data_IF_719445900716
#
_entry.id   IF_719445900716
#
_cell.length_a   1.000
_cell.length_b   1.000
_cell.length_c   1.000
_cell.angle_alpha   90.00
_cell.angle_beta   90.00
_cell.angle_gamma   90.00
#
_symmetry.space_group_name_H-M   'P 1'
#
loop_
_entity.id
_entity.type
_entity.pdbx_description
1 polymer ?
#
# COMPACT_ATOMS: atom_id res chain seq x y z
N UNK A 1 38.90 -18.72 -5.14
CA UNK A 1 39.90 -19.06 -4.55
C UNK A 1 39.98 -20.03 -3.22
N UNK A 2 40.90 -20.88 -3.11
CA UNK A 2 40.63 -21.94 -1.79
C UNK A 2 41.18 -21.24 -0.89
N UNK A 3 40.80 -20.60 0.33
CA UNK A 3 41.00 -20.41 1.36
C UNK A 3 41.41 -21.80 2.52
N UNK A 4 42.55 -22.15 2.74
CA UNK A 4 42.91 -22.95 3.74
C UNK A 4 43.02 -22.01 5.24
N UNK A 5 41.92 -22.64 5.87
CA UNK A 5 42.37 -22.09 7.44
C UNK A 5 42.01 -23.33 8.52
N UNK A 6 43.18 -22.90 9.12
CA UNK A 6 43.28 -23.85 10.22
C UNK A 6 42.72 -23.47 11.73
N UNK A 7 41.66 -24.53 12.46
CA UNK A 7 41.80 -23.73 13.13
C UNK A 7 41.85 -25.20 14.50
N UNK A 8 41.80 -24.53 15.64
CA UNK A 8 42.34 -25.24 16.37
C UNK A 8 41.06 -24.61 17.91
N UNK A 9 39.85 -25.29 17.61
CA UNK A 9 38.50 -24.96 18.60
C UNK A 9 37.26 -24.50 17.79
N UNK A 10 35.99 -23.99 18.54
CA UNK A 10 34.98 -23.49 17.77
C UNK A 10 35.65 -22.09 16.63
N UNK A 11 35.12 -22.15 15.38
CA UNK A 11 35.12 -21.20 15.13
C UNK A 11 33.65 -20.45 14.63
N UNK A 12 33.81 -19.34 14.39
CA UNK A 12 32.93 -18.36 13.45
C UNK A 12 32.77 -18.19 12.43
N UNK A 13 31.86 -18.81 11.30
CA UNK A 13 31.42 -18.59 10.20
C UNK A 13 31.16 -17.02 9.99
N UNK A 14 30.64 -15.95 11.15
CA UNK A 14 30.04 -14.65 10.86
C UNK A 14 31.18 -14.12 9.70
N UNK A 15 32.04 -14.37 9.58
CA UNK A 15 33.03 -13.52 8.47
C UNK A 15 32.69 -13.95 7.07
N UNK A 16 32.32 -15.39 6.52
CA UNK A 16 31.86 -15.58 5.62
C UNK A 16 30.71 -15.37 5.23
N UNK A 17 30.09 -15.01 6.20
CA UNK A 17 28.89 -14.46 5.79
C UNK A 17 28.34 -13.05 5.21
N UNK A 18 29.76 -12.41 5.40
CA UNK A 18 29.48 -10.90 5.17
C UNK A 18 29.43 -10.64 3.83
N UNK A 19 28.13 -9.90 3.29
CA UNK A 19 27.72 -9.46 1.91
C UNK A 19 27.84 -10.07 0.46
N UNK A 20 28.67 -11.11 0.27
CA UNK A 20 28.87 -11.89 -0.90
C UNK A 20 27.29 -12.88 -1.03
N UNK A 21 27.31 -13.49 0.29
CA UNK A 21 26.18 -13.70 0.66
C UNK A 21 24.36 -13.48 0.23
N UNK A 22 24.17 -12.26 0.24
CA UNK A 22 22.91 -12.02 0.41
C UNK A 22 22.55 -11.89 -1.09
N UNK A 23 23.36 -12.08 -2.47
CA UNK A 23 22.92 -11.64 -3.20
C UNK A 23 22.94 -13.04 -3.96
N UNK A 24 23.41 -14.59 -3.74
CA UNK A 24 23.18 -15.33 -4.52
C UNK A 24 22.12 -16.35 -4.16
N UNK A 25 20.88 -15.88 -4.85
CA UNK A 25 19.46 -16.90 -4.93
C UNK A 25 20.61 -18.49 -5.08
N UNK A 26 20.33 -19.14 -4.29
CA UNK A 26 20.50 -21.06 -4.38
C UNK A 26 21.66 -21.40 -4.50
N UNK A 27 23.02 -20.52 -4.02
CA UNK A 27 23.93 -21.09 -3.51
C UNK A 27 24.68 -21.62 -2.45
N UNK A 28 24.26 -23.54 -2.64
CA UNK A 28 24.52 -24.30 -1.44
C UNK A 28 26.16 -23.99 -1.14
N UNK A 29 26.27 -23.25 0.13
CA UNK A 29 28.08 -23.26 0.41
C UNK A 29 28.03 -24.36 1.32
N UNK A 30 28.86 -25.37 0.94
CA UNK A 30 29.25 -26.55 1.68
C UNK A 30 30.91 -26.25 2.00
N UNK A 31 31.08 -26.50 3.90
CA UNK A 31 32.37 -26.21 4.13
C UNK A 31 33.20 -27.78 4.29
N UNK A 32 34.13 -28.05 4.07
CA UNK A 32 34.94 -29.09 4.19
C UNK A 32 35.90 -28.84 5.08
N UNK A 33 36.40 -29.80 5.74
CA UNK A 33 37.40 -29.49 6.66
C UNK A 33 38.28 -30.47 5.65
N UNK A 34 40.04 -30.21 6.15
CA UNK A 34 40.63 -30.84 5.40
C UNK A 34 41.10 -32.27 5.20
N UNK A 35 39.82 -33.13 6.17
CA UNK A 35 39.77 -34.26 6.72
C UNK A 35 38.47 -34.67 5.62
N UNK A 36 37.77 -34.05 4.39
CA UNK A 36 36.41 -33.94 3.28
C UNK A 36 35.20 -34.40 3.82
N UNK A 37 35.56 -34.27 5.40
CA UNK A 37 34.27 -33.66 6.43
C UNK A 37 33.17 -32.52 5.62
N UNK A 38 32.26 -32.76 5.84
CA UNK A 38 30.97 -31.61 5.25
C UNK A 38 30.95 -31.12 6.95
N UNK A 39 30.90 -30.10 7.23
CA UNK A 39 31.07 -29.41 8.39
C UNK A 39 29.46 -28.75 8.50
N UNK A 40 28.87 -28.73 7.22
CA UNK A 40 27.38 -28.21 7.19
C UNK A 40 27.21 -27.47 5.92
N UNK A 41 25.80 -27.42 5.19
CA UNK A 41 25.46 -26.51 4.72
C UNK A 41 24.28 -25.48 5.01
N UNK A 42 24.98 -24.25 5.35
CA UNK A 42 23.97 -23.31 5.60
C UNK A 42 23.08 -22.81 4.28
N UNK A 43 22.00 -23.27 4.53
CA UNK A 43 20.66 -23.13 3.69
C UNK A 43 19.31 -21.98 4.61
N UNK A 44 19.43 -20.36 3.75
CA UNK A 44 18.57 -19.28 4.30
C UNK A 44 17.53 -19.86 4.38
N UNK A 45 16.54 -18.92 5.13
CA UNK A 45 15.36 -19.03 5.04
C UNK A 45 14.97 -18.78 4.15
N UNK A 46 13.87 -19.18 3.21
CA UNK A 46 13.14 -18.82 1.91
C UNK A 46 12.41 -17.42 2.79
N UNK A 47 12.23 -16.18 2.01
CA UNK A 47 12.02 -14.83 1.89
C UNK A 47 10.35 -15.02 2.33
N UNK A 48 9.42 -14.02 3.09
CA UNK A 48 8.53 -14.07 3.19
C UNK A 48 7.97 -13.77 2.05
N UNK A 49 6.43 -14.07 1.49
CA UNK A 49 5.61 -13.94 1.11
C UNK A 49 4.36 -13.22 1.24
N UNK A 50 3.85 -12.11 0.69
CA UNK A 50 2.16 -11.74 1.39
C UNK A 50 1.42 -11.65 0.04
N UNK A 51 0.16 -12.19 0.07
CA UNK A 51 -1.20 -11.64 -0.29
C UNK A 51 -1.81 -11.28 0.45
N UNK A 52 -2.77 -10.71 -0.49
CA UNK A 52 -4.20 -10.22 0.01
C UNK A 52 -5.37 -10.43 -0.88
N UNK A 53 -6.43 -10.96 0.28
CA UNK A 53 -7.86 -11.26 -0.57
C UNK A 53 -8.64 -11.53 0.32
N UNK A 54 -9.99 -12.03 -0.07
CA UNK A 54 -11.09 -12.23 0.68
C UNK A 54 -11.18 -12.56 1.89
N UNK A 55 -11.71 -12.37 3.44
CA UNK A 55 -12.16 -12.63 4.37
C UNK A 55 -11.85 -13.88 4.77
N UNK A 56 -11.05 -14.98 5.16
CA UNK A 56 -10.95 -16.50 5.25
C UNK A 56 -10.38 -16.91 4.32
N UNK A 57 -10.35 -16.14 2.94
CA UNK A 57 -9.42 -17.30 1.95
C UNK A 57 -8.32 -18.05 2.29
N UNK A 58 -8.03 -18.77 1.82
CA UNK A 58 -6.88 -19.84 1.89
C UNK A 58 -5.70 -18.83 0.94
N UNK A 59 -4.41 -19.40 1.24
CA UNK A 59 -3.19 -18.00 1.03
C UNK A 59 -3.39 -18.88 -0.65
N UNK A 60 -3.44 -19.79 -0.78
CA UNK A 60 -3.04 -20.63 -2.44
C UNK A 60 -4.23 -19.61 -3.32
N UNK A 61 -5.51 -19.50 -2.67
CA UNK A 61 -6.76 -18.54 -3.28
C UNK A 61 -6.37 -17.17 -3.72
N UNK A 62 -5.53 -16.75 -2.44
CA UNK A 62 -5.11 -15.18 -2.82
C UNK A 62 -4.13 -14.64 -3.74
N UNK A 63 -4.14 -13.61 -4.38
CA UNK A 63 -3.01 -12.90 -5.19
C UNK A 63 -2.28 -11.96 -4.68
N UNK A 64 -0.93 -11.89 -4.89
CA UNK A 64 -0.09 -10.87 -4.61
C UNK A 64 -0.39 -9.51 -4.34
N UNK A 65 -1.13 -9.11 -5.54
CA UNK A 65 -1.34 -7.83 -5.89
C UNK A 65 -0.89 -7.05 -6.18
N UNK A 66 0.50 -7.01 -7.03
CA UNK A 66 1.38 -6.41 -7.36
C UNK A 66 1.36 -5.19 -7.82
N UNK A 67 0.14 -4.48 -8.35
CA UNK A 67 -0.06 -3.67 -8.88
C UNK A 67 0.56 -3.73 -10.37
N UNK A 68 0.23 -4.75 -11.26
CA UNK A 68 1.06 -4.83 -12.87
C UNK A 68 -0.45 -5.38 -13.70
N UNK A 69 -0.45 -5.30 -14.88
CA UNK A 69 -1.59 -5.21 -15.38
C UNK A 69 -1.94 -6.49 -15.56
N UNK A 70 -0.93 -7.53 -15.08
CA UNK A 70 -1.42 -8.89 -15.01
C UNK A 70 -2.09 -9.16 -13.63
N UNK A 71 -1.57 -8.35 -12.48
CA UNK A 71 -1.96 -8.55 -11.36
C UNK A 71 -1.85 -6.73 -10.52
N UNK A 72 -3.60 -6.78 -10.96
CA UNK A 72 -4.01 -5.69 -10.41
C UNK A 72 -4.04 -5.52 -8.93
N UNK A 73 -3.85 -4.16 -8.37
CA UNK A 73 -4.55 -3.78 -6.93
C UNK A 73 -6.14 -4.55 -6.37
N UNK A 74 -6.07 -5.07 -5.54
CA UNK A 74 -7.25 -6.00 -4.56
C UNK A 74 -7.72 -4.82 -4.39
N UNK A 75 -9.27 -4.91 -4.90
CA UNK A 75 -10.41 -3.83 -4.94
C UNK A 75 -11.30 -3.99 -3.11
N UNK A 76 -11.17 -2.40 -2.71
CA UNK A 76 -11.87 -2.71 -1.32
C UNK A 76 -12.78 -1.74 -1.52
N UNK A 77 -13.93 -1.69 -0.58
CA UNK A 77 -14.91 -0.81 -0.62
C UNK A 77 -15.38 -0.61 0.99
N UNK A 78 -15.68 0.45 1.07
CA UNK A 78 -16.02 1.17 2.32
C UNK A 78 -16.64 0.26 3.42
N UNK A 79 -16.07 -0.10 4.32
CA UNK A 79 -16.38 -1.24 5.29
C UNK A 79 -15.91 -2.62 4.96
N UNK A 80 -15.53 -3.00 3.73
CA UNK A 80 -15.23 -4.25 3.43
C UNK A 80 -13.90 -4.87 4.47
N UNK A 81 -14.39 -6.48 4.97
CA UNK A 81 -13.45 -6.69 5.84
C UNK A 81 -12.55 -8.16 4.43
N UNK A 82 -11.49 -7.73 4.88
CA UNK A 82 -10.05 -8.68 3.99
C UNK A 82 -9.40 -9.03 4.82
N UNK A 83 -8.32 -9.99 4.07
CA UNK A 83 -7.00 -10.66 4.73
C UNK A 83 -6.48 -9.87 4.17
N UNK A 84 -4.94 -9.80 4.88
CA UNK A 84 -3.10 -10.01 4.17
C UNK A 84 -3.19 -11.31 5.12
N UNK A 85 -2.61 -11.60 4.24
CA UNK A 85 -1.75 -13.09 4.59
C UNK A 85 -0.11 -13.43 4.11
N UNK A 86 0.50 -13.24 5.13
CA UNK A 86 2.14 -13.53 5.16
C UNK A 86 2.69 -14.86 5.41
N UNK A 87 2.83 -15.74 4.27
CA UNK A 87 3.77 -17.08 4.10
C UNK A 87 5.42 -16.64 4.54
N UNK A 88 5.51 -17.45 5.84
CA UNK A 88 6.91 -17.62 5.90
C UNK A 88 7.17 -19.31 6.13
N UNK A 89 8.23 -19.82 5.76
CA UNK A 89 9.01 -20.92 6.05
C UNK A 89 10.09 -21.04 6.59
N UNK A 90 10.19 -21.68 8.17
CA UNK A 90 11.45 -21.73 8.70
C UNK A 90 12.31 -23.39 8.69
N UNK A 91 12.84 -23.33 8.35
CA UNK A 91 13.85 -23.94 7.76
C UNK A 91 14.54 -24.84 9.67
N UNK A 92 15.15 -26.24 9.60
CA UNK A 92 16.26 -26.40 10.46
C UNK A 92 17.06 -25.69 11.19
N UNK A 93 16.94 -25.34 12.08
CA UNK A 93 18.17 -24.26 12.84
C UNK A 93 17.74 -24.38 14.24
N UNK A 94 18.90 -23.67 15.00
CA UNK A 94 18.54 -23.45 16.21
C UNK A 94 18.56 -21.30 16.03
N UNK A 95 16.73 -21.20 16.42
CA UNK A 95 16.55 -20.05 16.23
C UNK A 95 16.11 -19.53 17.72
N UNK A 96 16.63 -18.24 17.82
CA UNK A 96 16.70 -16.99 19.35
C UNK A 96 15.69 -16.57 19.39
N UNK A 97 15.11 -15.67 18.12
CA UNK A 97 14.28 -14.90 17.87
C UNK A 97 13.22 -14.95 16.47
N UNK A 98 11.95 -14.69 16.54
CA UNK A 98 11.90 -14.31 15.36
C UNK A 98 10.16 -13.41 15.83
N UNK A 99 10.61 -12.69 14.60
CA UNK A 99 9.27 -11.16 14.73
C UNK A 99 9.24 -11.06 13.38
N UNK A 100 8.18 -11.04 13.01
CA UNK A 100 7.32 -10.60 11.79
C UNK A 100 6.39 -9.46 12.30
N UNK A 101 6.74 -7.77 11.44
CA UNK A 101 5.97 -6.78 11.49
C UNK A 101 5.51 -6.29 10.15
N UNK A 102 4.23 -5.60 10.22
CA UNK A 102 3.51 -4.89 8.99
C UNK A 102 2.55 -3.81 9.79
N UNK A 103 2.88 -2.68 9.06
CA UNK A 103 2.40 -1.71 9.04
C UNK A 103 1.71 -1.20 8.26
N UNK A 104 0.14 -1.45 8.89
CA UNK A 104 -1.17 -0.98 7.92
C UNK A 104 -1.24 0.51 7.49
N UNK A 105 -1.88 0.97 6.92
CA UNK A 105 -2.20 2.64 6.50
C UNK A 105 -3.31 2.72 7.30
N UNK A 106 -3.59 3.89 7.69
CA UNK A 106 -4.51 4.30 8.93
C UNK A 106 -5.87 4.42 8.09
N UNK A 107 -6.26 4.52 6.65
CA UNK A 107 -7.48 4.01 6.25
C UNK A 107 -8.03 2.26 6.75
N UNK A 108 -6.71 1.91 6.95
CA UNK A 108 -7.01 0.62 7.31
C UNK A 108 -7.55 0.51 8.60
N UNK A 109 -8.21 -0.73 9.25
CA UNK A 109 -8.79 -0.53 10.80
C UNK A 109 -8.28 -2.34 10.84
N UNK A 110 -7.62 -2.41 11.67
CA UNK A 110 -7.04 -3.60 11.97
C UNK A 110 -7.84 -4.52 13.04
N UNK A 111 -8.30 -5.77 13.13
CA UNK A 111 -9.52 -6.60 13.61
C UNK A 111 -8.88 -7.37 14.59
N UNK A 112 -8.06 -8.51 13.99
CA UNK A 112 -7.95 -9.31 14.78
C UNK A 112 -6.80 -9.93 13.86
N UNK A 113 -4.99 -11.20 14.13
CA UNK A 113 -4.57 -11.64 13.79
C UNK A 113 -5.09 -13.07 14.31
N UNK A 114 -3.86 -14.04 13.34
CA UNK A 114 -3.36 -15.37 13.51
C UNK A 114 -2.41 -15.85 12.85
N UNK A 115 -2.28 -17.14 13.72
CA UNK A 115 -0.91 -17.82 13.00
C UNK A 115 -1.28 -19.73 12.88
N UNK A 116 -1.55 -19.69 11.48
CA UNK A 116 -1.69 -21.04 11.11
C UNK A 116 -0.37 -22.00 10.85
N UNK A 117 -0.21 -23.21 10.90
CA UNK A 117 0.76 -23.69 10.27
C UNK A 117 0.34 -24.62 8.55
N UNK A 118 0.91 -24.62 7.51
CA UNK A 118 0.74 -25.31 6.34
C UNK A 118 -0.04 -26.58 6.72
N UNK A 119 -0.08 -27.39 7.76
CA UNK A 119 -0.82 -28.78 8.03
C UNK A 119 -2.12 -28.25 8.77
N UNK A 120 -2.46 -26.99 8.75
CA UNK A 120 -3.64 -26.39 9.49
C UNK A 120 -3.66 -26.03 11.28
N UNK A 121 -2.71 -26.41 11.56
CA UNK A 121 -2.56 -26.05 12.92
C UNK A 121 -2.52 -24.78 13.14
N UNK A 122 -3.67 -24.19 14.45
CA UNK A 122 -3.43 -23.22 15.48
C UNK A 122 -2.34 -22.97 16.12
N UNK A 123 -1.22 -22.15 15.81
CA UNK A 123 -0.08 -21.83 16.70
C UNK A 123 -0.12 -20.65 17.25
N UNK A 124 -1.27 -19.54 17.00
CA UNK A 124 -1.48 -18.40 17.68
C UNK A 124 -1.32 -18.39 19.18
N UNK A 125 -1.15 -18.87 19.93
CA UNK A 125 -1.15 -19.08 20.97
C UNK A 125 0.70 -19.06 21.71
N UNK A 126 1.43 -19.25 20.17
CA UNK A 126 3.03 -19.16 20.42
C UNK A 126 3.85 -17.92 20.10
N UNK A 127 2.78 -16.86 19.47
CA UNK A 127 3.08 -15.93 19.10
C UNK A 127 2.63 -14.45 20.04
N UNK A 128 3.60 -13.83 21.00
CA UNK A 128 2.45 -12.51 21.04
C UNK A 128 2.18 -11.97 20.03
N UNK A 129 1.14 -11.02 20.02
CA UNK A 129 0.90 -10.51 19.14
C UNK A 129 0.43 -8.95 18.98
N UNK A 130 1.06 -8.08 19.10
CA UNK A 130 1.09 -7.03 19.78
C UNK A 130 0.26 -5.64 18.41
N UNK A 131 -0.63 -4.58 18.44
CA UNK A 131 -1.07 -3.84 17.46
C UNK A 131 -1.11 -2.43 17.85
N UNK A 132 0.33 -1.50 17.79
CA UNK A 132 0.17 -0.60 18.42
C UNK A 132 -0.30 0.47 17.15
N UNK A 133 -1.17 1.52 17.13
CA UNK A 133 -1.73 2.23 15.61
C UNK A 133 -0.94 2.46 14.80
N UNK A 134 -1.59 1.03 14.19
CA UNK A 134 -2.08 0.14 12.66
C UNK A 134 -0.30 -1.01 12.60
N UNK A 135 0.59 -0.66 13.87
CA UNK A 135 1.53 -1.40 13.81
C UNK A 135 1.50 -2.83 14.36
N UNK A 136 1.33 -4.01 13.73
CA UNK A 136 1.44 -5.31 13.83
C UNK A 136 2.59 -6.36 14.27
N UNK A 137 2.72 -6.91 15.66
CA UNK A 137 3.59 -7.54 15.36
C UNK A 137 3.99 -8.66 16.09
N UNK A 138 4.20 -9.70 15.37
CA UNK A 138 4.10 -10.97 15.80
C UNK A 138 5.31 -11.56 16.32
N UNK A 139 5.83 -11.41 17.94
CA UNK A 139 6.89 -12.14 18.36
C UNK A 139 6.90 -13.73 18.64
N UNK A 140 7.44 -14.79 18.09
CA UNK A 140 7.66 -16.03 18.63
C UNK A 140 7.88 -15.96 19.80
N UNK A 141 7.33 -16.68 21.07
CA UNK A 141 8.07 -17.43 21.96
C UNK A 141 9.33 -18.33 22.00
N UNK A 142 10.13 -18.10 22.80
CA UNK A 142 11.39 -17.93 23.06
C UNK A 142 11.89 -19.90 23.44
N UNK A 143 10.51 -20.17 23.98
CA UNK A 143 10.85 -21.72 24.37
C UNK A 143 10.16 -22.23 23.02
N UNK A 144 8.74 -21.76 22.41
CA UNK A 144 8.17 -22.20 21.54
C UNK A 144 9.50 -22.84 20.24
N UNK A 145 10.42 -21.29 20.40
CA UNK A 145 11.44 -21.70 19.36
C UNK A 145 12.68 -22.56 19.13
N UNK A 146 12.69 -23.20 20.58
CA UNK A 146 13.40 -24.36 20.97
C UNK A 146 12.99 -25.92 20.46
N UNK A 147 11.73 -25.73 19.73
CA UNK A 147 10.90 -27.11 19.74
C UNK A 147 10.94 -27.63 18.43
N UNK A 148 11.70 -28.48 18.19
CA UNK A 148 11.05 -29.30 16.82
C UNK A 148 10.29 -28.80 15.73
N UNK A 149 8.86 -28.57 16.51
CA UNK A 149 7.76 -28.20 15.87
C UNK A 149 7.94 -26.64 15.73
N UNK A 150 8.84 -25.91 15.62
CA UNK A 150 8.91 -24.54 15.24
C UNK A 150 9.73 -24.19 14.01
N UNK A 151 10.62 -25.52 13.70
CA UNK A 151 11.38 -25.11 12.98
C UNK A 151 12.28 -26.18 12.19
N UNK A 152 11.45 -27.95 11.94
CA UNK A 152 11.87 -28.70 11.61
C UNK A 152 10.42 -28.39 9.91
N UNK A 153 11.09 -27.36 9.00
CA UNK A 153 10.53 -27.28 7.95
C UNK A 153 8.99 -26.87 8.11
N UNK A 154 8.87 -25.92 8.86
CA UNK A 154 7.25 -25.34 9.34
C UNK A 154 6.96 -24.25 8.56
N UNK A 155 6.49 -24.39 7.75
CA UNK A 155 5.70 -23.12 6.86
C UNK A 155 4.49 -22.92 7.64
N UNK A 156 4.50 -21.58 8.13
CA UNK A 156 3.43 -20.44 8.74
C UNK A 156 2.88 -19.58 7.58
N UNK A 157 1.27 -19.32 8.23
CA UNK A 157 0.55 -18.40 7.46
C UNK A 157 0.47 -17.26 9.00
N UNK A 158 0.96 -15.86 8.53
CA UNK A 158 0.39 -15.17 9.51
C UNK A 158 -0.74 -14.25 8.98
N UNK A 159 -1.93 -14.45 9.15
CA UNK A 159 -3.19 -13.69 8.99
C UNK A 159 -3.38 -12.59 9.69
N UNK A 160 -3.32 -11.27 8.99
CA UNK A 160 -4.14 -9.86 9.26
C UNK A 160 -6.16 -9.28 9.21
N UNK A 161 -6.29 -9.85 9.65
CA UNK A 161 -7.81 -9.48 9.52
C UNK A 161 -8.03 -7.97 9.57
N UNK A 162 -8.61 -7.14 8.64
CA UNK A 162 -8.44 -6.14 7.91
C UNK A 162 -9.91 -5.78 7.85
N UNK A 163 -10.54 -4.22 8.23
CA UNK A 163 -11.64 -3.49 7.75
C UNK A 163 -11.23 -2.55 7.21
N UNK A 164 -11.31 -1.95 5.61
CA UNK A 164 -11.35 -0.71 5.25
C UNK A 164 -12.34 0.14 5.87
N UNK A 165 -11.61 1.76 5.70
CA UNK A 165 -12.07 2.65 6.38
C UNK A 165 -13.17 3.23 5.24
N UNK A 166 -14.03 4.14 5.63
CA UNK A 166 -14.68 5.13 5.00
C UNK A 166 -14.33 5.40 3.42
N UNK A 167 -14.61 5.62 1.96
CA UNK A 167 -14.37 5.86 0.95
C UNK A 167 -13.22 7.19 1.05
N UNK A 168 -14.10 7.94 1.98
CA UNK A 168 -13.03 9.35 1.94
C UNK A 168 -11.76 9.32 2.41
N UNK A 169 -11.51 8.15 3.70
CA UNK A 169 -10.12 7.76 4.38
C UNK A 169 -9.45 7.08 3.41
N UNK A 170 -10.21 5.83 2.40
CA UNK A 170 -9.04 5.32 1.76
C UNK A 170 -8.66 6.19 0.21
N UNK A 171 -9.45 7.45 -0.29
CA UNK A 171 -9.35 8.34 -1.51
C UNK A 171 -8.72 9.14 -1.07
N UNK A 172 -8.15 9.44 0.44
CA UNK A 172 -7.25 10.66 1.20
C UNK A 172 -5.80 9.82 1.17
N UNK A 173 -5.87 8.32 1.42
CA UNK A 173 -4.54 7.91 1.57
C UNK A 173 -4.07 7.28 0.36
N UNK A 174 -4.55 7.18 -0.26
CA UNK A 174 -4.20 6.52 -1.96
C UNK A 174 -2.88 7.70 -2.83
N UNK A 175 -1.68 6.51 -2.89
CA UNK A 175 -0.33 7.23 -2.35
C UNK A 175 0.37 7.37 -4.06
N UNK A 176 -0.40 6.20 -4.73
CA UNK A 176 0.37 5.62 -5.89
C UNK A 176 -0.57 5.76 -6.83
N UNK A 177 -0.14 6.72 -7.99
CA UNK A 177 -0.82 6.70 -9.23
C UNK A 177 -0.27 5.79 -10.65
N UNK A 178 -1.14 4.72 -11.14
CA UNK A 178 -0.48 4.00 -12.48
C UNK A 178 -1.80 4.67 -13.70
N UNK A 179 -0.85 5.37 -14.53
CA UNK A 179 -1.21 5.45 -15.96
C UNK A 179 -2.71 6.33 -15.40
N UNK A 180 -3.37 7.33 -15.26
CA UNK A 180 -4.31 8.55 -14.74
C UNK A 180 -5.40 7.84 -14.25
N UNK A 181 -5.76 6.43 -13.85
CA UNK A 181 -6.76 5.58 -13.52
C UNK A 181 -7.24 5.21 -12.22
N UNK A 182 -5.98 5.37 -11.42
CA UNK A 182 -5.93 4.02 -10.48
C UNK A 182 -5.19 4.66 -9.46
N UNK A 183 -5.49 4.81 -8.08
CA UNK A 183 -5.25 4.85 -7.30
C UNK A 183 -4.91 3.40 -6.40
N UNK A 184 -3.95 3.51 -5.65
CA UNK A 184 -3.63 2.92 -4.65
C UNK A 184 -3.05 2.24 -2.88
N UNK A 185 -3.05 1.96 -2.04
CA UNK A 185 -2.71 1.80 -1.15
C UNK A 185 -1.52 0.40 -0.48
N UNK A 186 -0.07 0.88 -0.96
CA UNK A 186 0.54 0.13 -0.71
C UNK A 186 1.09 -0.76 1.03
N UNK A 187 1.34 -2.03 0.81
CA UNK A 187 1.40 -2.49 2.50
C UNK A 187 2.67 -3.68 1.92
N UNK A 188 3.31 -3.42 2.87
CA UNK A 188 4.73 -4.26 2.88
C UNK A 188 5.61 -4.90 4.47
N UNK A 189 5.37 -6.33 4.76
CA UNK A 189 5.62 -6.27 6.20
C UNK A 189 7.18 -6.66 6.00
N UNK A 190 7.74 -6.81 7.33
CA UNK A 190 9.36 -7.25 7.47
C UNK A 190 9.54 -8.15 8.43
N UNK A 191 10.13 -9.38 8.17
CA UNK A 191 10.26 -10.11 9.04
C UNK A 191 11.63 -9.88 9.39
N UNK A 192 12.11 -10.07 10.85
CA UNK A 192 13.45 -10.90 11.41
C UNK A 192 13.33 -12.14 12.14
N UNK A 193 14.80 -12.54 11.54
CA UNK A 193 15.14 -13.91 12.52
C UNK A 193 16.46 -13.76 13.12
N UNK A 194 16.81 -14.14 14.26
CA UNK A 194 17.60 -14.61 14.80
C UNK A 194 18.38 -16.19 14.99
N UNK A 195 18.81 -16.86 14.43
CA UNK A 195 19.47 -17.58 14.85
C UNK A 195 20.97 -17.72 16.05
N UNK A 196 21.69 -18.77 15.99
CA UNK A 196 23.22 -18.53 17.03
C UNK A 196 23.96 -17.86 16.29
N UNK A 197 23.71 -17.37 14.73
CA UNK A 197 24.70 -17.50 14.19
C UNK A 197 24.98 -15.85 12.92
N UNK A 198 23.57 -16.17 12.96
CA UNK A 198 22.87 -14.28 12.08
C UNK A 198 21.78 -13.90 12.81
N UNK A 199 21.75 -12.54 12.52
CA UNK A 199 20.28 -12.12 12.08
C UNK A 199 19.72 -11.83 10.75
N UNK A 200 18.50 -12.30 10.48
CA UNK A 200 18.05 -12.45 8.47
C UNK A 200 17.06 -11.13 8.98
N UNK A 201 16.97 -10.08 8.21
CA UNK A 201 15.85 -9.21 7.86
C UNK A 201 15.55 -9.23 6.37
N UNK A 202 14.28 -9.64 6.26
CA UNK A 202 14.01 -9.68 4.87
C UNK A 202 12.13 -8.91 4.34
N UNK A 203 12.06 -8.31 3.90
CA UNK A 203 10.88 -7.69 3.46
C UNK A 203 9.98 -8.80 2.70
N UNK A 204 8.62 -8.51 3.04
CA UNK A 204 7.59 -9.36 1.47
C UNK A 204 7.79 -8.78 0.32
N UNK A 205 6.96 -9.26 -0.56
CA UNK A 205 7.18 -8.56 -1.78
C UNK A 205 5.74 -7.38 -1.05
N UNK A 206 5.76 -6.29 -2.41
CA UNK A 206 4.83 -5.17 -2.16
C UNK A 206 3.12 -5.63 -2.28
N UNK A 207 2.23 -5.74 -1.87
CA UNK A 207 0.65 -6.26 -2.15
C UNK A 207 -0.03 -4.19 -2.02
N UNK A 208 -1.60 -4.42 -3.16
CA UNK A 208 -1.69 -3.17 -2.96
C UNK A 208 -3.17 -3.38 -2.99
N UNK A 209 -3.92 -2.37 -2.47
CA UNK A 209 -5.01 -2.65 -2.25
C UNK A 209 -5.67 -1.06 -2.82
N UNK A 210 -6.83 -0.88 -3.50
CA UNK A 210 -7.15 0.17 -3.98
C UNK A 210 -8.87 0.33 -3.56
N UNK A 211 -9.51 1.40 -3.69
CA UNK A 211 -10.44 1.80 -3.18
C UNK A 211 -11.48 1.98 -4.65
N UNK A 212 -12.76 1.53 -4.92
CA UNK A 212 -13.53 1.41 -6.22
C UNK A 212 -13.85 2.56 -6.37
N UNK A 213 -13.80 3.53 -5.76
CA UNK A 213 -14.36 5.11 -5.83
C UNK A 213 -14.20 5.36 -7.21
N UNK A 214 -14.91 5.83 -8.11
CA UNK A 214 -15.19 6.26 -9.54
C UNK A 214 -14.90 7.95 -9.29
N UNK A 215 -14.16 8.32 -8.89
CA UNK A 215 -14.13 9.91 -9.11
C UNK A 215 -15.15 10.47 -10.29
N UNK A 216 -16.30 10.38 -9.90
CA UNK A 216 -17.21 11.18 -10.64
C UNK A 216 -16.64 12.84 -11.52
N UNK A 217 -16.26 13.12 -12.21
CA UNK A 217 -16.45 14.71 -12.37
C UNK A 217 -17.67 15.69 -12.24
N UNK A 218 -17.26 16.67 -11.41
CA UNK A 218 -18.00 17.52 -10.99
C UNK A 218 -18.49 18.39 -12.12
N UNK A 219 -19.41 19.17 -11.04
CA UNK A 219 -19.62 21.04 -12.53
C UNK A 219 -19.79 21.72 -11.09
N UNK A 220 -18.95 22.85 -11.63
CA UNK A 220 -19.16 23.88 -11.02
C UNK A 220 -19.67 25.10 -11.87
N UNK A 221 -21.18 25.60 -11.17
CA UNK A 221 -21.63 26.73 -11.85
C UNK A 221 -21.66 28.18 -11.22
N UNK A 222 -21.01 28.86 -12.48
CA UNK A 222 -20.67 30.26 -11.68
C UNK A 222 -22.35 31.04 -12.24
N UNK A 223 -22.78 31.64 -11.75
CA UNK A 223 -23.84 32.78 -11.94
C UNK A 223 -23.43 34.20 -11.40
N UNK A 224 -23.30 34.79 -12.90
CA UNK A 224 -22.83 36.52 -13.18
C UNK A 224 -24.38 37.23 -12.63
N UNK A 225 -24.52 38.62 -12.32
CA UNK A 225 -25.45 38.92 -12.17
C UNK A 225 -25.02 40.60 -12.35
N UNK A 226 -25.69 41.38 -13.37
CA UNK A 226 -25.45 42.86 -13.66
C UNK A 226 -26.61 43.41 -13.43
N UNK A 227 -26.95 44.70 -12.89
CA UNK A 227 -28.19 45.55 -12.80
C UNK A 227 -28.56 45.55 -13.65
N UNK A 228 -29.41 45.17 -14.44
CA UNK A 228 -30.09 45.24 -15.94
C UNK A 228 -29.74 47.25 -16.24
N UNK A 229 -30.46 47.53 -15.77
CA UNK A 229 -29.76 49.30 -16.01
C UNK A 229 -28.62 49.79 -16.27
N UNK A 230 -27.38 48.87 -15.84
CA UNK A 230 -26.21 49.32 -15.90
C UNK A 230 -25.78 48.68 -17.15
N UNK A 231 -26.33 47.95 -17.55
CA UNK A 231 -25.92 47.27 -19.04
C UNK A 231 -25.75 48.22 -20.41
N UNK A 232 -24.86 48.91 -20.99
CA UNK A 232 -24.64 49.74 -21.36
C UNK A 232 -24.53 48.61 -23.33
N UNK A 233 -25.36 48.74 -23.78
CA UNK A 233 -25.80 47.89 -25.49
C UNK A 233 -24.80 48.52 -25.85
N UNK A 234 -24.79 49.73 -26.41
CA UNK A 234 -24.42 50.65 -27.31
C UNK A 234 -22.15 50.47 -27.47
N UNK A 235 -21.76 49.74 -26.76
CA UNK A 235 -20.35 49.08 -26.66
C UNK A 235 -20.49 47.68 -27.36
N UNK A 236 -21.62 46.97 -27.35
CA UNK A 236 -21.59 45.84 -27.79
C UNK A 236 -22.34 45.01 -26.67
N UNK A 237 -21.88 43.56 -26.44
CA UNK A 237 -22.57 42.81 -25.44
C UNK A 237 -21.63 42.21 -24.44
N UNK A 238 -21.91 42.88 -23.23
CA UNK A 238 -20.92 42.56 -22.31
C UNK A 238 -20.11 40.67 -21.86
N UNK A 239 -19.15 40.99 -22.11
CA UNK A 239 -18.31 39.80 -21.76
C UNK A 239 -17.54 39.15 -20.51
N UNK A 240 -18.03 38.19 -19.68
CA UNK A 240 -16.82 38.47 -18.92
C UNK A 240 -16.42 36.54 -18.66
N UNK A 241 -15.07 36.74 -18.35
CA UNK A 241 -14.41 35.55 -18.38
C UNK A 241 -13.99 35.08 -17.22
N UNK A 242 -14.41 33.55 -16.54
CA UNK A 242 -14.40 33.36 -15.69
C UNK A 242 -13.37 32.03 -15.25
N UNK A 243 -12.53 31.90 -14.69
CA UNK A 243 -11.62 30.79 -14.71
C UNK A 243 -11.45 30.33 -13.31
N UNK A 244 -11.45 29.05 -13.42
CA UNK A 244 -11.39 28.18 -12.44
C UNK A 244 -10.15 27.46 -11.90
N UNK A 245 -9.46 27.77 -11.28
CA UNK A 245 -7.95 26.90 -10.73
C UNK A 245 -8.10 26.71 -9.52
N UNK A 246 -7.11 25.00 -9.42
CA UNK A 246 -7.31 24.41 -7.59
C UNK A 246 -6.26 22.90 -8.76
N UNK A 247 -6.34 22.06 -7.44
CA UNK A 247 -5.73 20.86 -7.06
C UNK A 247 -7.05 19.72 -7.01
N UNK A 248 -7.08 18.67 -7.83
CA UNK A 248 -7.92 17.75 -7.84
C UNK A 248 -7.42 17.32 -6.19
N UNK A 249 -7.91 16.05 -5.75
CA UNK A 249 -7.83 15.38 -4.63
C UNK A 249 -5.98 14.61 -4.55
N UNK A 250 -5.90 14.37 -6.03
CA UNK A 250 -5.11 13.81 -6.08
C UNK A 250 -3.37 14.79 -6.36
N UNK A 251 -3.65 16.31 -6.03
CA UNK A 251 -2.33 17.13 -6.13
C UNK A 251 -2.19 17.91 -7.40
N UNK A 252 -2.73 17.09 -8.63
CA UNK A 252 -2.53 17.93 -9.78
C UNK A 252 -3.83 19.27 -9.98
N UNK A 253 -2.55 19.95 -10.77
CA UNK A 253 -3.61 21.24 -10.91
C UNK A 253 -4.09 21.39 -11.52
N UNK A 254 -5.29 21.87 -12.29
CA UNK A 254 -6.42 22.25 -12.93
C UNK A 254 -6.37 23.95 -13.35
N UNK A 255 -7.23 24.20 -14.55
CA UNK A 255 -7.29 25.40 -15.02
C UNK A 255 -8.30 25.18 -16.16
N UNK A 256 -9.46 25.74 -15.59
CA UNK A 256 -10.61 25.58 -16.66
C UNK A 256 -11.13 27.33 -17.10
N UNK A 257 -11.63 27.51 -18.09
CA UNK A 257 -12.09 29.23 -18.62
C UNK A 257 -12.96 29.17 -19.07
N UNK A 258 -14.08 29.65 -19.11
CA UNK A 258 -15.37 30.22 -19.97
C UNK A 258 -15.70 31.10 -20.11
N UNK A 259 -16.27 31.75 -20.93
CA UNK A 259 -16.81 33.02 -21.00
C UNK A 259 -18.82 32.85 -21.26
N UNK A 260 -18.99 33.83 -20.33
CA UNK A 260 -20.72 34.25 -20.46
C UNK A 260 -20.44 35.81 -20.76
N UNK A 261 -21.38 35.36 -22.46
CA UNK A 261 -21.98 36.68 -23.37
C UNK A 261 -23.37 37.32 -22.63
N UNK A 262 -23.37 38.43 -22.31
CA UNK A 262 -24.76 38.71 -21.97
C UNK A 262 -25.64 39.39 -23.34
N UNK A 263 -26.70 38.97 -23.77
CA UNK A 263 -27.28 39.39 -25.44
C UNK A 263 -28.87 39.76 -24.88
N UNK A 264 -28.60 40.86 -25.69
CA UNK A 264 -30.42 41.37 -25.13
C UNK A 264 -31.42 40.58 -25.76
N UNK A 265 -32.14 40.25 -24.63
CA UNK A 265 -33.35 39.16 -24.15
C UNK A 265 -32.79 38.02 -24.09
N UNK A 266 -31.66 37.53 -23.79
CA UNK A 266 -31.02 36.39 -23.82
C UNK A 266 -30.27 36.18 -22.33
N UNK A 267 -31.25 36.73 -21.42
CA UNK A 267 -30.66 36.34 -19.86
C UNK A 267 -32.01 36.25 -19.22
N UNK A 268 -31.80 35.51 -17.89
CA UNK A 268 -32.77 35.45 -17.15
C UNK A 268 -32.82 36.26 -16.20
N UNK A 269 -33.95 37.31 -15.50
CA UNK A 269 -34.11 38.04 -14.93
C UNK A 269 -34.57 38.01 -13.19
N UNK A 270 -33.50 37.85 -12.20
CA UNK A 270 -33.90 38.02 -11.10
C UNK A 270 -33.83 39.15 -10.14
N UNK A 271 -35.28 39.99 -9.71
CA UNK A 271 -35.19 41.47 -9.51
C UNK A 271 -35.10 42.13 -10.75
N UNK A 272 -34.09 43.13 -10.51
CA UNK A 272 -33.49 44.28 -11.29
C UNK A 272 -32.46 43.62 -11.96
N UNK A 273 -32.17 42.46 -11.79
CA UNK A 273 -30.43 42.27 -12.30
C UNK A 273 -30.80 40.91 -13.74
N UNK A 274 -29.69 41.38 -14.50
CA UNK A 274 -30.23 40.17 -15.53
C UNK A 274 -29.06 39.17 -14.84
N UNK A 275 -29.32 38.01 -15.25
CA UNK A 275 -29.05 36.89 -14.59
C UNK A 275 -28.06 36.07 -15.91
N UNK A 276 -27.15 35.39 -15.84
CA UNK A 276 -26.68 34.28 -16.31
C UNK A 276 -25.54 33.00 -16.02
N UNK A 277 -25.72 31.83 -16.49
CA UNK A 277 -24.96 30.90 -15.61
C UNK A 277 -24.23 30.40 -16.48
N UNK A 278 -23.03 29.80 -16.15
CA UNK A 278 -21.60 29.01 -16.61
C UNK A 278 -21.46 27.97 -16.01
N UNK A 279 -21.85 26.98 -16.50
CA UNK A 279 -21.49 25.21 -15.89
C UNK A 279 -20.14 25.30 -16.50
N UNK A 280 -18.77 24.93 -15.89
CA UNK A 280 -17.90 23.94 -15.94
C UNK A 280 -18.44 22.60 -15.51
N UNK A 281 -17.91 21.61 -16.38
CA UNK A 281 -18.17 20.22 -16.52
C UNK A 281 -17.15 19.34 -16.62
N UNK A 282 -16.84 18.20 -16.08
CA UNK A 282 -15.27 17.98 -15.94
C UNK A 282 -14.54 17.94 -15.29
N UNK A 283 -14.51 18.74 -13.75
CA UNK A 283 -14.31 18.84 -12.73
C UNK A 283 -13.69 17.60 -12.13
N UNK A 284 -12.58 17.33 -12.11
CA UNK A 284 -11.98 16.49 -11.01
C UNK A 284 -12.28 16.52 -9.77
N UNK A 285 -12.75 15.83 -8.54
CA UNK A 285 -13.11 15.99 -7.35
C UNK A 285 -11.87 16.57 -6.98
N UNK A 286 -12.05 18.19 -6.19
CA UNK A 286 -11.22 18.81 -5.31
C UNK A 286 -11.22 20.19 -4.83
N UNK A 287 -10.42 20.66 -4.59
CA UNK A 287 -10.66 22.32 -4.34
C UNK A 287 -9.80 23.18 -5.43
N UNK A 288 -11.41 24.31 -5.41
CA UNK A 288 -10.77 24.91 -6.37
C UNK A 288 -10.79 26.28 -6.15
N UNK A 289 -10.41 27.49 -6.77
CA UNK A 289 -10.94 28.79 -6.71
C UNK A 289 -11.43 29.30 -8.08
N UNK A 290 -12.56 29.87 -7.87
CA UNK A 290 -13.33 31.01 -8.94
C UNK A 290 -12.43 32.09 -9.04
N UNK A 291 -12.25 32.63 -10.45
CA UNK A 291 -12.10 34.20 -10.86
C UNK A 291 -12.44 34.36 -11.61
N UNK A 292 -12.97 35.82 -11.47
CA UNK A 292 -14.03 36.57 -12.77
C UNK A 292 -12.25 37.17 -13.33
N UNK A 293 -11.84 37.24 -14.65
CA UNK A 293 -10.99 37.83 -15.11
C UNK A 293 -11.29 39.07 -16.26
N UNK A 294 -10.00 39.98 -15.78
CA UNK A 294 -10.24 41.50 -17.12
C UNK A 294 -10.66 40.71 -18.06
N UNK A 295 -11.74 41.56 -18.98
CA UNK A 295 -11.80 41.32 -20.32
C UNK A 295 -11.57 42.61 -21.01
N UNK A 296 -10.33 42.32 -22.16
CA UNK A 296 -10.49 43.94 -22.69
C UNK A 296 -11.35 44.06 -23.49
#
# INVERSE_FOLDING_TARGET
>A
GWCQLEFNGSFIINWLAQDSWKNSTGAQNAFYLSTGQTIGSYEPNPGPEKRVGDENASFDSMARHTFTDNDPAYEITEGKNFDYVIRQQLLPGNYSSFELKDVLDSCLKYRSASVMTALGNDVTRFFNIENRSNTIVFRADSNFLKTDEAYNNVTYYFRIKVQAGSNQEIDSHNHYQRSNEFYAIENTASRTIVSDRMQDTQNTNQSWVKGNTVLTDGEITVTKRIREADITWAHGNPVFRFRITGKDQLGATHVYEKYVEFKPGKYAMAGEDAVMKCSFTGIQPGTYTVSELPTL
#
